data_IF_630005901020
#
_entry.id   IF_630005901020
#
_cell.length_a   1.000
_cell.length_b   1.000
_cell.length_c   1.000
_cell.angle_alpha   90.00
_cell.angle_beta   90.00
_cell.angle_gamma   90.00
#
_symmetry.space_group_name_H-M   'P 1'
#
loop_
_entity.id
_entity.type
_entity.pdbx_description
1 polymer ?
#
# COMPACT_ATOMS: atom_id res chain seq x y z
N UNK A 1 -13.42 54.30 -14.22
CA UNK A 1 -13.40 53.23 -13.76
C UNK A 1 -12.62 52.01 -14.70
N UNK A 2 -11.66 51.56 -14.05
CA UNK A 2 -11.21 50.75 -14.50
C UNK A 2 -11.15 49.76 -14.86
N UNK A 3 -11.34 49.13 -15.78
CA UNK A 3 -12.20 47.40 -16.24
C UNK A 3 -10.88 46.42 -15.34
N UNK A 4 -10.89 45.43 -14.50
CA UNK A 4 -10.30 44.55 -13.91
C UNK A 4 -10.43 43.33 -15.23
N UNK A 5 -9.19 43.27 -15.79
CA UNK A 5 -8.47 42.33 -16.76
C UNK A 5 -8.76 40.98 -16.15
N UNK A 6 -9.59 40.04 -16.15
CA UNK A 6 -10.05 38.65 -15.91
C UNK A 6 -8.90 38.05 -16.51
N UNK A 7 -7.61 37.97 -16.48
CA UNK A 7 -6.63 36.78 -16.41
C UNK A 7 -7.31 35.66 -15.74
N UNK A 8 -7.26 34.65 -16.74
CA UNK A 8 -7.44 33.25 -16.79
C UNK A 8 -6.10 32.78 -15.81
N UNK A 9 -6.12 32.69 -14.53
CA UNK A 9 -5.15 31.96 -13.80
C UNK A 9 -5.10 30.52 -14.37
N UNK A 10 -3.93 30.19 -15.18
CA UNK A 10 -3.85 28.68 -15.18
C UNK A 10 -3.53 27.82 -14.11
N UNK A 11 -4.82 27.38 -13.74
CA UNK A 11 -4.47 26.63 -12.44
C UNK A 11 -3.47 25.20 -13.38
N UNK A 12 -1.93 25.42 -12.80
CA UNK A 12 -0.87 24.69 -12.72
C UNK A 12 -1.56 23.37 -11.62
N UNK A 13 -1.49 22.21 -11.91
CA UNK A 13 -1.99 20.97 -11.36
C UNK A 13 -0.91 20.97 -10.27
N UNK A 14 -0.97 21.24 -9.12
CA UNK A 14 0.51 20.93 -8.42
C UNK A 14 0.25 19.40 -8.01
N UNK A 15 1.24 19.15 -8.53
CA UNK A 15 1.01 17.36 -8.07
C UNK A 15 1.90 17.51 -7.20
N UNK A 16 1.16 16.94 -5.83
CA UNK A 16 1.75 16.67 -4.97
C UNK A 16 2.80 15.80 -4.77
N UNK A 17 4.21 16.87 -4.25
CA UNK A 17 5.19 15.75 -3.98
C UNK A 17 5.43 14.94 -3.35
N UNK A 18 5.07 13.96 -3.63
CA UNK A 18 4.78 12.35 -2.81
C UNK A 18 6.20 12.78 -2.80
N UNK A 19 6.72 12.74 -1.75
CA UNK A 19 8.06 12.72 -0.94
C UNK A 19 8.26 11.67 0.17
N UNK A 20 8.62 10.53 -0.68
CA UNK A 20 8.85 9.11 0.53
C UNK A 20 10.57 9.03 0.75
N UNK A 21 11.08 10.19 0.31
CA UNK A 21 12.35 10.04 1.27
C UNK A 21 12.56 11.08 2.06
N UNK A 22 13.41 10.43 3.17
CA UNK A 22 13.11 11.14 4.73
C UNK A 22 14.67 11.28 5.23
N UNK A 23 15.25 12.07 6.29
CA UNK A 23 16.44 12.46 6.99
C UNK A 23 17.32 10.71 6.91
N UNK A 24 16.20 10.12 7.46
CA UNK A 24 16.73 8.89 8.06
C UNK A 24 17.63 8.00 7.00
N UNK A 25 16.38 7.84 6.15
CA UNK A 25 17.26 7.42 4.61
C UNK A 25 18.54 7.82 4.20
N UNK A 26 18.31 9.55 4.54
CA UNK A 26 19.83 9.86 3.99
C UNK A 26 20.95 9.75 4.74
N UNK A 27 20.58 9.54 6.18
CA UNK A 27 21.55 8.94 6.63
C UNK A 27 22.13 7.62 6.90
N UNK A 28 21.34 6.68 6.19
CA UNK A 28 21.58 5.10 6.20
C UNK A 28 22.59 5.35 5.17
N UNK A 29 22.32 6.25 4.40
CA UNK A 29 22.75 5.60 2.82
C UNK A 29 24.19 6.13 2.66
N UNK A 30 24.30 7.38 3.64
CA UNK A 30 25.83 7.90 3.72
C UNK A 30 26.79 7.10 4.53
N UNK A 31 25.94 6.35 5.66
CA UNK A 31 26.74 5.49 6.32
C UNK A 31 26.72 4.01 5.96
N UNK A 32 26.34 3.77 4.72
CA UNK A 32 27.01 2.27 3.90
C UNK A 32 27.74 2.93 3.09
N UNK A 33 27.59 4.39 2.34
CA UNK A 33 28.81 4.67 1.45
C UNK A 33 30.08 4.81 2.74
N UNK A 34 30.31 5.61 3.63
CA UNK A 34 30.99 5.41 4.29
C UNK A 34 32.13 3.63 4.57
N UNK A 35 30.95 2.96 5.01
CA UNK A 35 31.91 1.45 5.09
C UNK A 35 31.92 0.85 3.81
N UNK A 36 31.56 1.52 1.82
CA UNK A 36 32.17 0.91 1.33
C UNK A 36 33.30 2.20 1.00
N UNK A 37 33.86 3.50 1.29
CA UNK A 37 34.80 4.15 1.38
C UNK A 37 35.92 3.44 1.90
N UNK A 38 35.66 2.60 3.58
CA UNK A 38 36.39 2.01 4.54
C UNK A 38 36.83 0.69 4.02
N UNK A 39 36.18 -0.32 3.40
CA UNK A 39 36.41 -1.37 2.74
C UNK A 39 37.42 -1.48 1.42
N UNK A 40 37.07 -0.22 0.46
CA UNK A 40 38.33 0.16 -0.41
C UNK A 40 39.56 0.63 0.28
N UNK A 41 39.98 1.07 1.18
CA UNK A 41 41.02 1.54 1.91
C UNK A 41 41.84 0.51 3.17
N UNK A 42 41.35 -0.52 3.17
CA UNK A 42 41.38 -1.51 4.08
C UNK A 42 42.03 -2.40 3.39
N UNK A 43 43.04 -3.78 4.09
CA UNK A 43 43.10 -4.60 3.26
C UNK A 43 42.79 -6.28 3.62
N UNK A 44 42.55 -7.60 2.99
CA UNK A 44 42.49 -8.61 3.98
C UNK A 44 41.59 -8.91 4.54
N UNK A 45 41.60 -9.02 5.71
CA UNK A 45 39.98 -9.70 6.97
C UNK A 45 39.43 -8.23 7.12
N UNK A 46 40.19 -7.05 6.97
CA UNK A 46 39.67 -6.05 7.69
C UNK A 46 38.51 -5.63 6.26
N UNK A 47 38.64 -5.65 5.31
CA UNK A 47 38.49 -5.04 4.03
C UNK A 47 37.12 -6.08 3.87
N UNK A 48 37.25 -7.33 4.22
CA UNK A 48 36.08 -8.69 4.18
C UNK A 48 34.85 -7.93 5.71
N UNK A 49 35.30 -7.25 6.42
CA UNK A 49 34.08 -6.96 7.97
C UNK A 49 33.79 -6.03 7.35
N UNK A 50 34.21 -4.82 6.35
CA UNK A 50 33.41 -3.75 6.19
C UNK A 50 32.78 -4.00 5.05
N UNK A 51 33.21 -5.28 4.16
CA UNK A 51 32.14 -5.41 2.81
C UNK A 51 31.01 -5.77 3.38
N UNK A 52 31.37 -7.05 4.25
CA UNK A 52 30.07 -7.79 4.71
C UNK A 52 28.83 -6.71 5.84
N UNK A 53 29.53 -5.65 7.11
CA UNK A 53 28.69 -4.97 7.08
C UNK A 53 28.11 -3.94 6.34
N UNK A 54 28.74 -3.43 4.64
CA UNK A 54 27.86 -2.70 3.93
C UNK A 54 26.50 -3.42 3.27
N UNK A 55 26.96 -5.15 3.24
CA UNK A 55 25.83 -5.29 2.49
C UNK A 55 24.76 -5.80 3.26
N UNK A 56 24.80 -5.94 4.83
CA UNK A 56 24.13 -5.77 5.69
C UNK A 56 22.86 -4.88 6.31
N UNK A 57 23.82 -3.66 5.81
CA UNK A 57 23.13 -2.22 5.94
C UNK A 57 22.57 -1.95 4.83
N UNK A 58 22.99 -2.12 3.41
CA UNK A 58 22.10 -1.95 2.47
C UNK A 58 21.04 -3.29 2.11
N UNK A 59 20.86 -4.46 2.68
CA UNK A 59 19.64 -5.04 2.69
C UNK A 59 18.50 -4.14 3.51
N UNK A 60 19.19 -4.10 4.81
CA UNK A 60 17.99 -3.12 5.35
C UNK A 60 17.61 -2.44 5.29
N UNK A 61 18.75 -1.18 4.60
CA UNK A 61 18.29 0.06 3.46
C UNK A 61 17.10 -0.37 2.66
N UNK A 62 17.50 -1.58 1.37
CA UNK A 62 16.41 -1.49 0.58
C UNK A 62 15.04 -1.80 1.87
N UNK A 63 15.04 -2.58 1.99
CA UNK A 63 13.77 -2.91 3.40
C UNK A 63 13.24 -1.61 3.55
N UNK A 64 13.64 -0.60 3.90
CA UNK A 64 13.03 0.91 4.74
C UNK A 64 12.75 1.09 3.36
N UNK A 65 13.53 1.75 2.40
CA UNK A 65 13.42 2.20 1.08
C UNK A 65 11.68 1.78 0.32
N UNK A 66 11.56 0.71 0.49
CA UNK A 66 10.47 -0.01 0.23
C UNK A 66 8.92 0.69 1.22
N UNK A 67 9.35 -0.09 2.16
CA UNK A 67 8.61 0.66 3.11
C UNK A 67 7.76 1.81 3.49
N UNK A 68 9.07 2.65 3.29
CA UNK A 68 8.87 4.23 3.03
C UNK A 68 8.17 4.29 1.96
N UNK A 69 8.54 3.99 0.93
CA UNK A 69 7.55 4.39 -0.63
C UNK A 69 5.79 3.78 -0.20
N UNK A 70 5.72 2.76 0.57
CA UNK A 70 4.52 1.76 0.69
C UNK A 70 3.59 2.39 1.53
N UNK A 71 4.29 3.24 2.73
CA UNK A 71 3.73 3.91 3.60
C UNK A 71 3.86 5.30 3.11
N UNK A 72 3.90 5.98 2.37
CA UNK A 72 3.78 7.08 1.98
C UNK A 72 2.58 6.85 0.48
N UNK A 73 2.83 6.02 -0.05
CA UNK A 73 1.66 5.67 -1.12
C UNK A 73 -0.16 5.58 0.08
N UNK A 74 0.64 4.88 0.46
CA UNK A 74 -0.80 4.48 2.04
C UNK A 74 -1.51 6.13 2.19
N UNK A 75 -0.45 6.93 2.76
CA UNK A 75 -0.78 8.08 3.61
C UNK A 75 -1.67 8.89 2.43
N UNK A 76 -1.20 8.84 1.02
CA UNK A 76 -1.46 9.90 -0.01
C UNK A 76 -2.77 9.47 -0.61
N UNK A 77 -3.13 8.56 -0.41
CA UNK A 77 -4.61 7.30 -0.81
C UNK A 77 -5.67 7.62 0.59
N UNK A 78 -5.54 8.00 1.67
CA UNK A 78 -5.62 7.99 3.00
C UNK A 78 -6.90 9.86 2.85
N UNK A 79 -5.46 10.42 2.14
CA UNK A 79 -5.47 11.67 2.46
C UNK A 79 -6.90 11.73 1.67
N UNK A 80 -6.79 11.26 0.54
CA UNK A 80 -7.85 11.89 -0.76
C UNK A 80 -9.42 11.20 -0.19
N UNK A 81 -10.62 12.10 -0.20
CA UNK A 81 -11.84 11.78 0.28
C UNK A 81 -12.49 10.40 -1.24
N UNK A 82 -12.14 10.49 -1.85
CA UNK A 82 -12.15 9.51 -2.94
C UNK A 82 -11.51 8.34 -3.30
N UNK A 83 -12.05 6.91 -2.66
CA UNK A 83 -11.00 5.63 -2.79
C UNK A 83 -10.46 5.33 -3.93
N UNK A 84 -10.83 6.42 -4.89
CA UNK A 84 -10.39 6.08 -6.37
C UNK A 84 -9.70 7.57 -6.63
N UNK A 85 -9.37 7.94 -6.19
CA UNK A 85 -8.90 9.23 -5.95
C UNK A 85 -7.79 10.11 -6.82
N UNK A 86 -6.54 10.87 -6.64
CA UNK A 86 -5.76 11.50 -7.30
C UNK A 86 -4.55 10.20 -7.56
N UNK A 87 -4.31 10.02 -6.24
CA UNK A 87 -3.05 9.26 -6.16
C UNK A 87 -3.68 8.18 -6.86
N UNK A 88 -4.49 7.18 -6.77
CA UNK A 88 -4.62 6.12 -6.97
C UNK A 88 -5.03 5.78 -9.13
N UNK A 89 -5.41 6.78 -9.71
CA UNK A 89 -5.25 7.29 -10.53
C UNK A 89 -3.97 7.62 -11.19
N UNK A 90 -3.07 8.22 -10.70
CA UNK A 90 -2.02 8.17 -10.87
C UNK A 90 -0.90 7.36 -10.86
N UNK A 91 -1.14 6.55 -9.63
CA UNK A 91 -0.30 5.12 -10.09
C UNK A 91 -0.79 4.41 -10.73
N UNK A 92 -1.77 4.03 -11.30
CA UNK A 92 -2.44 2.91 -12.52
C UNK A 92 -2.40 3.94 -13.67
N UNK A 93 -1.64 5.33 -13.66
CA UNK A 93 -1.82 5.50 -15.06
C UNK A 93 -1.67 4.93 -15.79
N UNK A 94 -0.42 4.59 -16.23
CA UNK A 94 0.55 3.69 -16.98
C UNK A 94 0.67 2.16 -16.62
N UNK A 95 -0.16 1.66 -15.31
CA UNK A 95 -0.35 0.16 -15.64
C UNK A 95 -1.82 -0.43 -16.22
N UNK A 96 -1.76 -1.39 -17.14
CA UNK A 96 -2.98 -1.84 -17.07
C UNK A 96 -4.32 -1.73 -16.01
N UNK A 97 -5.63 -1.32 -17.02
CA UNK A 97 -6.52 -0.58 -16.08
C UNK A 97 -6.46 -2.15 -15.10
N UNK A 98 -7.59 -1.62 -13.72
CA UNK A 98 -7.63 -2.78 -12.60
C UNK A 98 -8.65 -3.52 -13.39
N UNK A 99 -9.80 -3.02 -14.31
CA UNK A 99 -10.28 -4.02 -14.88
C UNK A 99 -9.59 -4.60 -16.23
N UNK A 100 -8.49 -4.95 -16.46
CA UNK A 100 -7.10 -5.53 -17.12
C UNK A 100 -6.65 -6.54 -15.99
N UNK A 101 -6.75 -6.36 -15.03
CA UNK A 101 -6.65 -7.64 -13.52
C UNK A 101 -7.90 -8.89 -14.35
N UNK A 102 -9.00 -8.66 -14.89
CA UNK A 102 -9.44 -9.48 -14.77
C UNK A 102 -9.20 -9.92 -16.59
N UNK A 103 -9.23 -9.79 -17.85
CA UNK A 103 -8.18 -9.70 -18.50
C UNK A 103 -7.12 -11.01 -18.23
N UNK A 104 -6.02 -10.78 -17.48
CA UNK A 104 -5.07 -11.66 -16.88
C UNK A 104 -5.43 -12.48 -16.31
N UNK A 105 -5.99 -12.40 -15.17
CA UNK A 105 -6.70 -13.95 -14.05
C UNK A 105 -7.62 -14.76 -15.45
N UNK A 106 -7.83 -14.27 -16.12
CA UNK A 106 -8.74 -15.18 -16.62
C UNK A 106 -8.74 -15.50 -18.40
N UNK A 107 -7.63 -15.96 -18.66
CA UNK A 107 -7.54 -16.38 -19.90
C UNK A 107 -8.35 -17.83 -20.29
N UNK A 108 -9.11 -18.66 -18.72
CA UNK A 108 -10.12 -19.73 -18.85
C UNK A 108 -11.55 -19.25 -18.80
N UNK A 109 -11.98 -18.53 -18.12
CA UNK A 109 -13.62 -18.09 -17.53
C UNK A 109 -14.06 -17.33 -18.52
N UNK A 110 -14.88 -17.04 -19.28
CA UNK A 110 -15.49 -16.34 -19.94
C UNK A 110 -17.20 -15.49 -18.91
N UNK A 111 -16.62 -14.21 -18.60
CA UNK A 111 -17.41 -13.88 -17.73
C UNK A 111 -17.43 -12.28 -17.86
N UNK A 112 -18.60 -11.74 -16.91
CA UNK A 112 -18.53 -9.96 -16.63
C UNK A 112 -17.35 -10.01 -15.09
N UNK A 113 -16.93 -8.70 -15.41
CA UNK A 113 -15.88 -8.53 -14.17
C UNK A 113 -16.67 -8.40 -12.96
N UNK A 114 -17.67 -8.64 -12.68
CA UNK A 114 -18.43 -8.91 -11.18
C UNK A 114 -18.95 -10.51 -11.22
N UNK A 115 -18.60 -11.32 -12.39
CA UNK A 115 -18.96 -12.88 -12.30
C UNK A 115 -17.51 -13.40 -11.53
N UNK A 116 -16.33 -12.85 -12.34
CA UNK A 116 -15.08 -13.35 -12.06
C UNK A 116 -14.67 -12.54 -10.64
N UNK A 117 -15.27 -11.42 -10.25
CA UNK A 117 -14.83 -10.92 -9.04
C UNK A 117 -15.67 -11.86 -7.64
N UNK A 118 -16.55 -12.36 -8.08
CA UNK A 118 -17.66 -13.51 -7.31
C UNK A 118 -16.67 -14.46 -7.21
N UNK A 119 -16.33 -15.28 -8.31
CA UNK A 119 -15.98 -16.63 -8.49
C UNK A 119 -14.25 -16.40 -7.67
N UNK A 120 -13.59 -15.43 -7.42
CA UNK A 120 -12.63 -15.12 -6.63
C UNK A 120 -13.13 -15.33 -5.00
N UNK A 121 -14.62 -14.63 -4.67
CA UNK A 121 -14.32 -14.56 -3.89
C UNK A 121 -14.93 -15.94 -2.80
N UNK A 122 -15.52 -16.68 -3.86
CA UNK A 122 -16.26 -17.99 -3.63
C UNK A 122 -14.85 -18.79 -3.42
N UNK A 123 -13.77 -18.72 -4.01
CA UNK A 123 -12.37 -19.99 -4.42
C UNK A 123 -11.66 -19.40 -2.64
N UNK A 124 -11.91 -18.12 -2.69
CA UNK A 124 -10.66 -18.12 -1.45
C UNK A 124 -11.33 -18.21 -0.27
N UNK A 125 -12.96 -17.56 -0.23
CA UNK A 125 -13.56 -18.08 0.89
C UNK A 125 -15.21 -18.47 0.48
N UNK A 126 -14.45 -19.55 0.46
CA UNK A 126 -15.90 -21.22 0.06
C UNK A 126 -16.77 -20.76 1.51
N UNK A 127 -17.93 -20.41 1.52
CA UNK A 127 -18.76 -21.03 2.61
C UNK A 127 -18.96 -21.84 3.21
N UNK A 128 -18.89 -22.62 4.41
CA UNK A 128 -18.64 -23.66 4.91
C UNK A 128 -20.04 -23.91 5.68
N UNK A 129 -21.04 -24.36 4.41
CA UNK A 129 -22.24 -24.75 4.75
C UNK A 129 -22.53 -26.01 5.56
N UNK A 130 -22.25 -25.26 7.11
CA UNK A 130 -23.15 -26.53 8.03
C UNK A 130 -24.28 -26.55 7.75
N UNK A 131 -25.22 -27.26 7.35
CA UNK A 131 -26.47 -27.71 7.10
C UNK A 131 -27.11 -27.39 8.33
N UNK A 132 -28.11 -26.27 7.28
CA UNK A 132 -29.45 -25.34 7.94
C UNK A 132 -30.54 -26.43 7.61
N UNK A 133 -31.14 -27.46 7.94
CA UNK A 133 -32.46 -27.63 7.79
C UNK A 133 -33.42 -26.90 9.38
N UNK A 134 -33.85 -26.19 8.72
CA UNK A 134 -35.24 -25.75 9.15
C UNK A 134 -35.75 -26.16 10.52
N UNK A 135 -36.07 -24.91 11.31
CA UNK A 135 -37.26 -24.36 11.32
C UNK A 135 -37.97 -23.59 12.50
N UNK A 136 -38.40 -22.38 12.10
CA UNK A 136 -39.01 -21.57 13.74
C UNK A 136 -37.80 -20.27 13.99
N UNK A 137 -38.71 -18.99 13.44
CA UNK A 137 -38.60 -17.61 13.85
C UNK A 137 -39.47 -18.07 15.77
N UNK A 138 -38.77 -17.43 16.73
CA UNK A 138 -39.62 -15.86 16.71
C UNK A 138 -38.70 -14.78 17.21
N UNK A 139 -38.81 -13.53 17.30
CA UNK A 139 -38.53 -12.30 18.03
C UNK A 139 -37.30 -12.15 19.19
N UNK A 140 -36.88 -10.51 18.29
CA UNK A 140 -36.79 -9.94 19.26
C UNK A 140 -36.64 -9.97 20.41
N UNK A 141 -35.37 -10.00 21.23
CA UNK A 141 -34.72 -9.18 22.44
C UNK A 141 -33.56 -8.73 22.25
N UNK A 142 -33.18 -7.35 22.23
CA UNK A 142 -32.37 -6.47 22.31
C UNK A 142 -32.33 -6.59 24.08
N UNK A 143 -30.46 -6.27 24.82
CA UNK A 143 -30.74 -5.71 25.84
C UNK A 143 -30.88 -6.62 26.92
N UNK A 144 -29.62 -7.09 27.49
CA UNK A 144 -29.87 -6.60 28.89
C UNK A 144 -28.14 -6.85 30.02
N UNK A 145 -27.47 -6.67 30.00
CA UNK A 145 -26.51 -6.56 30.53
C UNK A 145 -26.48 -6.86 31.91
N UNK A 146 -26.36 -7.83 32.99
CA UNK A 146 -26.59 -7.74 34.74
C UNK A 146 -25.29 -8.47 35.00
N UNK A 147 -24.06 -8.06 35.53
CA UNK A 147 -23.19 -8.36 36.15
C UNK A 147 -23.34 -9.58 37.71
N UNK A 148 -22.67 -10.49 37.67
CA UNK A 148 -22.37 -11.29 38.82
C UNK A 148 -22.35 -10.39 39.76
N UNK A 149 -22.74 -10.34 41.16
CA UNK A 149 -22.14 -9.87 42.56
C UNK A 149 -22.12 -11.80 43.33
N UNK A 150 -21.19 -11.81 43.98
CA UNK A 150 -21.12 -13.29 44.97
C UNK A 150 -21.60 -13.53 45.89
N UNK A 151 -21.87 -13.98 46.10
CA UNK A 151 -21.45 -14.95 47.65
C UNK A 151 -20.93 -15.97 47.66
#
# INVERSE_FOLDING_TARGET
MACRKSYKLKKTPSTPIISWWNPQLETRKKEISALKRRAQRSFDAEKATFQLKAKIKQSIFKKEVLSAKRNCFKRNCTQDENVYGKFFKIAFKNSAAPTDLFTLIDNQQRGSPRDIAKSILETLYPTTIETTNQIQSPKQQLLNHRLPTRN
#
